data_IF_049813976588
#
_entry.id   IF_049813976588
#
_cell.length_a   1.000
_cell.length_b   1.000
_cell.length_c   1.000
_cell.angle_alpha   90.00
_cell.angle_beta   90.00
_cell.angle_gamma   90.00
#
_symmetry.space_group_name_H-M   'P 1'
#
loop_
_entity.id
_entity.type
_entity.pdbx_description
1 polymer ?
#
# COMPACT_ATOMS: atom_id res chain seq x y z
N UNK A 1 15.33 12.39 -7.80
CA UNK A 1 15.24 11.61 -6.57
C UNK A 1 14.35 12.22 -6.18
N UNK A 2 12.82 11.31 -6.09
CA UNK A 2 11.25 11.78 -5.93
C UNK A 2 10.78 11.06 -5.09
N UNK A 3 9.90 11.18 -4.02
CA UNK A 3 8.84 10.23 -3.04
C UNK A 3 7.82 9.87 -3.66
N UNK A 4 7.77 8.08 -3.47
CA UNK A 4 6.70 7.83 -4.46
C UNK A 4 5.55 6.85 -3.88
N UNK A 5 4.22 7.56 -3.91
CA UNK A 5 3.42 7.12 -2.78
C UNK A 5 3.30 5.83 -3.62
N UNK A 6 2.81 4.76 -2.83
CA UNK A 6 2.40 3.56 -2.97
C UNK A 6 0.95 2.86 -2.00
N UNK A 7 -0.05 2.36 -2.56
CA UNK A 7 -0.79 1.34 -2.29
C UNK A 7 -0.39 0.04 -2.25
N UNK A 8 -0.21 -0.53 -0.65
CA UNK A 8 0.19 -2.29 -0.71
C UNK A 8 -0.98 -2.67 -0.31
N UNK A 9 -1.27 -3.72 -0.58
CA UNK A 9 -2.35 -4.91 -0.16
C UNK A 9 -1.43 -5.56 0.68
N UNK A 10 -2.37 -6.45 1.84
CA UNK A 10 -1.79 -7.37 3.37
C UNK A 10 -3.06 -8.06 3.29
N UNK A 11 -2.74 -8.84 3.74
CA UNK A 11 -3.67 -10.49 4.16
C UNK A 11 -3.16 -10.78 5.53
N UNK A 12 -3.84 -10.36 6.49
CA UNK A 12 -3.66 -10.02 8.01
C UNK A 12 -2.45 -8.84 8.05
N UNK A 13 -0.94 -9.69 9.04
CA UNK A 13 0.12 -8.96 8.48
C UNK A 13 1.05 -8.98 7.42
N UNK A 14 0.57 -9.76 6.48
CA UNK A 14 1.31 -10.22 5.57
C UNK A 14 1.40 -9.28 4.38
N UNK A 15 2.62 -9.18 3.96
CA UNK A 15 2.77 -8.11 2.46
C UNK A 15 2.15 -9.16 1.27
N UNK A 16 1.30 -8.40 0.43
CA UNK A 16 0.94 -9.43 -0.93
C UNK A 16 1.43 -9.24 -2.26
N UNK A 17 1.18 -7.38 -2.15
CA UNK A 17 1.40 -6.89 -3.35
C UNK A 17 1.31 -5.18 -3.33
N UNK A 18 2.20 -4.74 -4.22
CA UNK A 18 2.24 -3.32 -4.35
C UNK A 18 0.70 -2.47 -5.29
N UNK A 19 -0.55 -2.17 -5.35
CA UNK A 19 -1.60 -2.59 -5.85
C UNK A 19 -1.28 -0.98 -7.10
N UNK A 20 -0.81 0.35 -6.41
CA UNK A 20 -0.28 1.46 -7.14
C UNK A 20 0.44 2.24 -6.71
N UNK A 21 1.20 2.66 -7.42
CA UNK A 21 2.80 3.38 -7.09
C UNK A 21 2.42 4.84 -8.13
N UNK A 22 2.12 6.03 -7.62
CA UNK A 22 2.41 7.24 -8.31
C UNK A 22 3.31 7.95 -7.84
N UNK A 23 3.80 9.09 -8.40
CA UNK A 23 4.42 10.31 -7.94
C UNK A 23 3.79 11.76 -8.49
N UNK A 24 3.13 11.38 -9.26
CA UNK A 24 1.89 12.43 -9.95
C UNK A 24 0.65 13.16 -9.03
N UNK A 25 0.68 12.70 -7.86
CA UNK A 25 -0.45 12.83 -6.69
C UNK A 25 0.22 13.13 -5.34
N UNK A 26 -0.81 14.20 -4.77
CA UNK A 26 -0.32 14.41 -3.60
C UNK A 26 -0.45 13.50 -2.49
N UNK A 27 -0.29 13.37 -1.48
CA UNK A 27 -0.39 12.53 -0.38
C UNK A 27 -1.41 12.21 -0.21
N UNK A 28 -2.09 13.18 0.39
CA UNK A 28 -3.15 13.57 0.44
C UNK A 28 -4.46 12.72 -0.23
N UNK A 29 -4.78 12.71 -1.33
CA UNK A 29 -5.03 12.30 -2.27
C UNK A 29 -5.07 10.42 -2.41
N UNK A 30 -3.60 9.82 -2.24
CA UNK A 30 -3.45 8.76 -2.23
C UNK A 30 -4.11 8.29 -0.91
N UNK A 31 -3.52 8.43 0.19
CA UNK A 31 -4.58 8.71 1.48
C UNK A 31 -6.02 8.43 1.33
N UNK A 32 -6.64 9.21 1.02
CA UNK A 32 -8.28 8.97 0.89
C UNK A 32 -8.56 7.79 -0.56
N UNK A 33 -7.86 7.47 -1.23
CA UNK A 33 -8.10 5.98 -1.74
C UNK A 33 -7.87 4.94 -1.47
N UNK A 34 -6.70 4.72 -0.39
CA UNK A 34 -6.90 3.84 0.63
C UNK A 34 -7.79 3.83 1.63
N UNK A 35 -8.51 4.86 2.10
CA UNK A 35 -9.38 4.98 3.07
C UNK A 35 -10.50 3.97 2.19
N UNK A 36 -11.30 4.85 1.14
CA UNK A 36 -12.16 4.45 -0.47
C UNK A 36 -12.28 2.77 -0.63
N UNK A 37 -10.63 2.48 -0.76
CA UNK A 37 -10.41 0.84 -1.18
C UNK A 37 -10.65 0.47 0.28
N UNK A 38 -10.80 0.27 1.12
CA UNK A 38 -10.65 -0.24 2.53
C UNK A 38 -12.44 -0.13 2.84
N UNK A 39 -12.89 1.29 2.45
CA UNK A 39 -14.64 1.24 2.45
C UNK A 39 -15.57 0.43 1.66
N UNK A 40 -14.73 -0.08 0.88
CA UNK A 40 -15.25 -0.98 -0.27
C UNK A 40 -15.45 -2.53 -0.15
N UNK A 41 -14.41 -2.38 1.11
CA UNK A 41 -14.40 -4.17 1.60
C UNK A 41 -15.95 -4.32 2.03
N UNK A 42 -16.19 -5.76 1.35
CA UNK A 42 -17.10 -6.26 2.44
C UNK A 42 -16.58 -7.23 3.63
N UNK A 43 -17.72 -7.62 4.24
CA UNK A 43 -17.34 -8.45 5.49
C UNK A 43 -16.33 -9.52 5.14
N UNK A 44 -16.77 -10.51 3.85
CA UNK A 44 -15.96 -11.38 3.88
C UNK A 44 -14.64 -11.27 3.61
N UNK A 45 -14.31 -9.91 2.72
CA UNK A 45 -13.00 -10.08 2.70
C UNK A 45 -12.22 -9.43 3.61
N UNK A 46 -13.43 -8.36 4.65
CA UNK A 46 -12.06 -8.06 5.43
C UNK A 46 -11.80 -9.40 6.96
N UNK A 47 -12.92 -10.44 7.13
CA UNK A 47 -12.62 -11.48 7.80
C UNK A 47 -11.02 -12.80 7.30
N UNK A 48 -11.30 -12.22 5.89
CA UNK A 48 -10.09 -12.41 5.13
C UNK A 48 -8.31 -12.10 5.69
N UNK A 49 -8.61 -11.03 6.07
CA UNK A 49 -7.49 -9.84 6.77
C UNK A 49 -7.30 -9.25 5.92
N UNK A 50 -7.96 -9.16 4.74
CA UNK A 50 -7.05 -8.17 3.37
C UNK A 50 -7.81 -6.74 3.76
N UNK A 51 -6.50 -6.21 3.94
CA UNK A 51 -6.57 -4.17 3.98
C UNK A 51 -5.55 -3.79 2.96
N UNK A 52 -6.14 -2.38 2.61
CA UNK A 52 -4.85 -1.51 1.75
C UNK A 52 -4.49 -0.62 2.97
N UNK A 53 -3.01 -0.20 2.61
CA UNK A 53 -1.91 0.54 3.54
C UNK A 53 -1.29 1.37 2.64
N UNK A 54 -1.19 2.72 3.17
CA UNK A 54 -0.60 3.81 2.19
C UNK A 54 0.74 3.57 2.98
N UNK A 55 1.59 3.78 1.84
CA UNK A 55 2.97 3.63 2.23
C UNK A 55 3.60 4.65 1.02
N UNK A 56 5.21 4.84 1.35
CA UNK A 56 6.00 5.85 0.51
C UNK A 56 7.44 5.11 0.53
N UNK A 57 7.71 4.78 -0.70
CA UNK A 57 8.83 4.14 -1.11
C UNK A 57 9.75 5.80 -1.85
N UNK A 58 11.19 5.54 -0.95
CA UNK A 58 12.09 6.49 -1.43
C UNK A 58 12.90 5.83 -1.93
N UNK A 59 13.09 6.92 -3.12
CA UNK A 59 13.52 6.04 -4.50
C UNK A 59 15.69 6.57 -4.26
N UNK A 60 15.54 6.96 -3.27
CA UNK A 60 17.07 6.59 -2.70
C UNK A 60 17.87 5.23 -2.07
N UNK A 61 16.59 4.75 -1.62
CA UNK A 61 16.97 3.64 -0.36
C UNK A 61 16.71 1.83 -1.56
N UNK A 62 18.08 1.64 -1.86
CA UNK A 62 18.03 0.29 -3.03
C UNK A 62 17.84 -0.59 -1.66
N UNK A 63 17.62 -0.53 -0.09
CA UNK A 63 17.74 -1.74 0.85
C UNK A 63 16.25 -1.59 1.29
N UNK A 64 15.03 -2.17 0.36
CA UNK A 64 14.11 -3.33 0.47
C UNK A 64 14.19 -4.50 -0.03
N UNK A 65 15.11 -4.75 -0.38
CA UNK A 65 15.34 -6.76 -0.07
C UNK A 65 15.64 -7.36 1.43
N UNK A 66 14.69 -7.21 2.06
CA UNK A 66 15.12 -7.81 3.51
C UNK A 66 13.39 -8.47 3.74
N UNK A 67 12.95 -9.89 3.82
CA UNK A 67 13.70 -10.87 2.89
C UNK A 67 12.74 -12.42 3.44
N UNK A 68 13.09 -13.36 2.23
CA UNK A 68 13.03 -14.73 1.93
C UNK A 68 13.96 -15.53 1.69
N UNK A 69 14.89 -16.02 2.12
CA UNK A 69 15.59 -17.00 2.13
C UNK A 69 16.46 -17.40 2.66
#
# INVERSE_FOLDING_TARGET
MGIIFEIHKYQHEDFQYVVARTNKYSEIKVKNDVERMNSMLNESIKTMGIRYVFAISDTADPLKKRGHK
#
